data_IF_088120337376
#
_entry.id   IF_088120337376
#
_cell.length_a   1.000
_cell.length_b   1.000
_cell.length_c   1.000
_cell.angle_alpha   90.00
_cell.angle_beta   90.00
_cell.angle_gamma   90.00
#
_symmetry.space_group_name_H-M   'P 1'
#
loop_
_entity.id
_entity.type
_entity.pdbx_description
1 polymer ?
#
# COMPACT_ATOMS: atom_id res chain seq x y z
N UNK A 1 2.84 12.48 2.17
CA UNK A 1 2.14 12.88 0.89
C UNK A 1 1.93 14.80 1.23
N UNK A 2 1.93 15.37 2.67
CA UNK A 2 2.04 16.96 2.46
C UNK A 2 3.23 17.39 2.02
N UNK A 3 4.15 17.05 1.80
CA UNK A 3 5.64 17.64 0.82
C UNK A 3 5.62 18.14 -0.49
N UNK A 4 4.35 17.50 -1.15
CA UNK A 4 4.88 17.42 -2.32
C UNK A 4 3.72 18.43 -3.38
N UNK A 5 3.12 18.59 -2.15
CA UNK A 5 1.83 19.95 -3.17
C UNK A 5 2.96 20.91 -2.78
N UNK A 6 3.64 21.59 -2.04
CA UNK A 6 4.51 22.77 -2.40
C UNK A 6 5.40 23.17 -3.03
N UNK A 7 5.08 21.99 -4.46
CA UNK A 7 5.75 21.87 -5.28
C UNK A 7 4.92 22.17 -6.99
N UNK A 8 3.81 22.17 -6.47
CA UNK A 8 2.76 22.65 -7.72
C UNK A 8 2.12 21.80 -8.23
N UNK A 9 2.19 20.06 -7.60
CA UNK A 9 1.55 19.15 -8.11
C UNK A 9 -0.09 19.33 -7.90
N UNK A 10 -0.61 18.80 -8.96
CA UNK A 10 -2.25 18.16 -8.48
C UNK A 10 -1.85 16.77 -7.45
N UNK A 11 -2.63 16.80 -6.44
CA UNK A 11 -2.85 15.32 -5.84
C UNK A 11 -4.08 14.84 -5.96
N UNK A 12 -4.10 13.34 -5.58
CA UNK A 12 -5.58 13.19 -5.61
C UNK A 12 -5.04 11.67 -4.91
N UNK A 13 -5.69 11.89 -3.55
CA UNK A 13 -6.20 10.38 -2.42
C UNK A 13 -7.01 9.55 -2.38
N UNK A 14 -6.62 8.30 -2.49
CA UNK A 14 -7.54 7.29 -2.69
C UNK A 14 -7.41 6.53 -1.36
N UNK A 15 -8.61 6.52 -0.77
CA UNK A 15 -8.37 5.08 0.50
C UNK A 15 -10.21 4.60 0.45
N UNK A 16 -10.36 3.75 1.06
CA UNK A 16 -11.51 3.07 1.16
C UNK A 16 -11.96 3.70 2.40
N UNK A 17 -11.00 3.66 3.21
CA UNK A 17 -11.99 4.23 4.84
C UNK A 17 -11.97 5.61 5.09
N UNK A 18 -13.34 6.29 5.43
CA UNK A 18 -13.72 7.38 5.54
C UNK A 18 -13.53 8.18 6.50
N UNK A 19 -12.96 7.61 7.39
CA UNK A 19 -12.06 7.95 8.96
C UNK A 19 -10.44 8.41 8.67
N UNK A 20 -9.97 7.33 7.61
CA UNK A 20 -8.55 7.99 7.01
C UNK A 20 -8.82 9.41 6.11
N UNK A 21 -9.64 9.05 5.56
CA UNK A 21 -9.88 10.36 4.52
C UNK A 21 -10.14 11.88 5.13
N UNK A 22 -11.02 11.35 6.29
CA UNK A 22 -11.25 13.24 6.93
C UNK A 22 -10.22 13.00 7.68
N UNK A 23 -9.54 12.42 8.19
CA UNK A 23 -8.62 13.10 9.01
C UNK A 23 -7.01 13.36 7.92
N UNK A 24 -7.01 12.88 6.57
CA UNK A 24 -6.00 13.69 5.87
C UNK A 24 -6.69 14.87 5.17
N UNK A 25 -7.88 14.86 5.22
CA UNK A 25 -8.23 16.38 4.91
C UNK A 25 -8.60 17.37 5.94
N UNK A 26 -8.72 17.21 6.96
CA UNK A 26 -8.35 17.97 8.52
C UNK A 26 -6.67 18.24 8.26
N UNK A 27 -5.74 17.59 8.02
CA UNK A 27 -4.46 17.68 8.03
C UNK A 27 -3.69 18.32 6.67
N UNK A 28 -4.82 18.38 5.46
CA UNK A 28 -4.53 19.27 4.55
C UNK A 28 -5.20 20.65 4.62
N UNK A 29 -6.29 20.69 5.17
CA UNK A 29 -7.17 21.98 5.21
C UNK A 29 -6.59 23.44 5.10
N UNK A 30 -5.58 23.78 5.16
CA UNK A 30 -4.55 25.18 5.41
C UNK A 30 -3.76 25.06 4.31
N UNK A 31 -3.77 24.20 3.04
CA UNK A 31 -2.76 23.90 2.07
C UNK A 31 -3.12 24.92 1.42
N UNK A 32 -2.60 26.07 0.65
CA UNK A 32 -3.40 26.76 -0.77
C UNK A 32 -4.14 26.14 -2.22
N UNK A 33 -3.17 24.73 -2.27
CA UNK A 33 -3.50 23.77 -3.39
C UNK A 33 -3.76 22.30 -2.23
N UNK A 34 -5.44 21.78 -1.58
CA UNK A 34 -5.03 20.83 -0.81
C UNK A 34 -5.63 19.41 -1.59
N UNK A 35 -5.20 18.91 -1.32
CA UNK A 35 -5.20 17.35 -2.32
C UNK A 35 -7.32 16.82 -2.52
N UNK A 36 -7.61 16.56 -3.74
CA UNK A 36 -8.79 15.79 -4.06
C UNK A 36 -8.26 14.46 -2.81
N UNK A 37 -9.37 14.07 -2.05
CA UNK A 37 -9.75 13.23 -1.82
C UNK A 37 -10.95 11.88 -1.84
N UNK A 38 -10.83 10.71 -2.43
CA UNK A 38 -12.03 9.94 -3.03
C UNK A 38 -12.02 8.68 -2.59
N UNK A 39 -12.97 8.61 -2.04
CA UNK A 39 -13.32 7.08 -1.56
C UNK A 39 -13.69 6.37 -2.16
N UNK A 40 -12.32 5.58 -3.15
CA UNK A 40 -12.38 4.45 -3.97
C UNK A 40 -12.00 2.78 -3.09
N UNK A 41 -12.35 1.74 -3.56
CA UNK A 41 -11.00 0.56 -3.51
C UNK A 41 -10.63 0.87 -4.85
N UNK A 42 -9.53 0.04 -4.50
CA UNK A 42 -8.33 -0.08 -6.01
C UNK A 42 -8.69 -0.88 -7.08
N UNK A 43 -9.27 -2.14 -6.80
CA UNK A 43 -9.80 -2.75 -7.95
C UNK A 43 -11.32 -2.22 -8.56
N UNK A 44 -11.96 -0.86 -8.18
CA UNK A 44 -13.06 -0.23 -9.02
C UNK A 44 -12.15 1.58 -9.12
N UNK A 45 -10.85 1.59 -8.99
CA UNK A 45 -9.90 2.69 -9.49
C UNK A 45 -11.04 3.25 -10.63
N UNK A 46 -11.51 4.39 -10.72
CA UNK A 46 -11.90 5.48 -11.75
C UNK A 46 -11.66 7.01 -11.11
N UNK A 47 -10.53 7.39 -12.43
CA UNK A 47 -10.32 8.80 -11.93
C UNK A 47 -11.02 9.67 -13.44
N UNK A 48 -11.41 10.83 -13.20
CA UNK A 48 -12.12 11.34 -14.74
C UNK A 48 -11.24 11.94 -15.71
N UNK A 49 -9.65 12.13 -14.59
CA UNK A 49 -8.73 13.12 -15.71
C UNK A 49 -7.26 11.63 -15.36
N UNK A 50 -6.65 11.36 -16.57
CA UNK A 50 -5.51 10.54 -16.22
C UNK A 50 -4.54 10.99 -15.22
N UNK A 51 -3.68 10.54 -14.68
CA UNK A 51 -2.20 10.94 -13.61
C UNK A 51 -1.48 10.64 -14.48
N UNK A 52 -0.29 11.32 -14.27
CA UNK A 52 1.31 11.04 -14.57
C UNK A 52 2.30 10.34 -13.70
N UNK A 53 1.68 10.07 -12.27
CA UNK A 53 1.91 9.34 -11.48
C UNK A 53 1.01 9.07 -10.63
N UNK A 54 0.88 7.56 -10.10
CA UNK A 54 0.74 6.79 -9.03
C UNK A 54 1.33 6.12 -8.14
N UNK A 55 1.21 6.47 -6.98
CA UNK A 55 1.74 5.86 -5.54
C UNK A 55 0.78 5.02 -5.21
N UNK A 56 1.06 3.13 -4.60
CA UNK A 56 0.63 2.68 -3.83
C UNK A 56 1.38 2.24 -2.67
N UNK A 57 1.53 3.01 -1.58
CA UNK A 57 2.75 2.80 -0.54
C UNK A 57 2.42 2.26 0.89
N UNK A 58 3.21 2.01 1.38
CA UNK A 58 2.85 0.67 2.83
C UNK A 58 1.81 -0.77 2.53
N UNK A 59 2.47 -1.26 1.87
CA UNK A 59 2.25 -2.73 1.47
C UNK A 59 0.39 -2.30 0.92
N UNK A 60 0.34 -1.59 0.75
CA UNK A 60 -1.85 -1.26 0.36
C UNK A 60 -2.46 -2.53 -0.79
N UNK A 61 -0.92 -2.79 -1.47
CA UNK A 61 -1.58 -4.41 -2.39
C UNK A 61 -1.17 -5.49 -2.13
N UNK A 62 -1.13 -5.55 -0.53
CA UNK A 62 -1.09 -7.16 -0.25
C UNK A 62 -2.43 -7.02 0.68
N UNK A 63 -2.68 -6.00 0.87
CA UNK A 63 -4.22 -6.17 1.53
C UNK A 63 -5.34 -6.76 0.94
N UNK A 64 -5.28 -6.89 -0.68
CA UNK A 64 -6.39 -7.21 -1.39
C UNK A 64 -5.64 -8.43 -1.57
N UNK A 65 -6.42 -9.38 -0.52
CA UNK A 65 -6.11 -10.98 -0.71
C UNK A 65 -6.72 -11.60 -1.65
N UNK A 66 -7.55 -11.41 -2.72
CA UNK A 66 -8.04 -12.02 -3.83
C UNK A 66 -6.99 -12.06 -5.05
N UNK A 67 -6.38 -12.72 -5.60
CA UNK A 67 -5.08 -12.46 -6.42
C UNK A 67 -5.81 -11.94 -7.92
N UNK A 68 -7.29 -12.11 -8.25
CA UNK A 68 -8.15 -11.78 -9.17
C UNK A 68 -8.28 -10.03 -9.14
N UNK A 69 -8.75 -9.68 -7.67
CA UNK A 69 -8.72 -8.52 -7.55
C UNK A 69 -7.49 -7.69 -7.79
N UNK A 70 -6.31 -8.04 -7.35
CA UNK A 70 -5.13 -7.34 -7.68
C UNK A 70 -4.98 -7.38 -8.74
N UNK A 71 -4.90 -8.74 -9.50
CA UNK A 71 -4.34 -8.14 -11.00
C UNK A 71 -5.92 -7.49 -11.71
N UNK A 72 -6.86 -6.90 -11.39
CA UNK A 72 -8.00 -5.88 -11.51
C UNK A 72 -7.29 -4.51 -11.14
N UNK A 73 -7.31 -4.40 -9.92
CA UNK A 73 -6.27 -3.24 -9.25
C UNK A 73 -5.01 -2.66 -10.19
N UNK A 74 -4.39 -3.21 -10.35
CA UNK A 74 -2.76 -3.16 -11.45
C UNK A 74 -3.70 -2.68 -13.08
N UNK A 75 -4.46 -3.32 -13.11
CA UNK A 75 -5.33 -2.73 -14.33
C UNK A 75 -5.87 -1.40 -14.47
N UNK A 76 -6.75 -1.05 -13.36
CA UNK A 76 -7.79 -0.04 -12.80
C UNK A 76 -6.27 1.55 -12.86
N UNK A 77 -5.32 0.94 -12.23
CA UNK A 77 -4.41 1.94 -11.84
C UNK A 77 -3.59 2.28 -13.47
N UNK A 78 -3.17 1.09 -14.40
CA UNK A 78 -2.68 1.22 -15.86
C UNK A 78 -3.71 1.91 -16.58
N UNK A 79 -5.18 1.76 -16.18
CA UNK A 79 -6.23 2.88 -16.85
C UNK A 79 -6.07 4.16 -16.58
N UNK A 80 -5.87 4.91 -14.85
CA UNK A 80 -6.06 5.77 -14.88
C UNK A 80 -4.76 6.82 -15.09
N UNK A 81 -3.55 5.92 -15.81
CA UNK A 81 -2.14 6.62 -15.92
C UNK A 81 -2.39 7.23 -17.31
N UNK A 82 -1.78 8.40 -17.66
CA UNK A 82 -1.55 9.15 -18.68
C UNK A 82 -0.56 7.90 -19.21
N UNK A 83 -0.52 8.06 -20.86
CA UNK A 83 0.44 7.66 -21.73
C UNK A 83 2.12 7.96 -21.04
N UNK A 84 2.79 7.31 -20.93
CA UNK A 84 4.13 7.43 -19.99
C UNK A 84 4.14 7.52 -18.74
N UNK A 85 3.33 7.75 -18.45
CA UNK A 85 2.75 7.66 -16.67
C UNK A 85 3.34 6.20 -15.72
N UNK A 86 3.54 6.72 -14.62
CA UNK A 86 4.43 5.72 -13.60
C UNK A 86 3.69 4.89 -12.36
N UNK A 87 4.00 4.07 -11.94
CA UNK A 87 3.44 3.03 -11.23
C UNK A 87 4.19 3.24 -10.52
N UNK A 88 4.56 3.37 -9.19
CA UNK A 88 5.65 2.74 -8.04
C UNK A 88 4.64 2.31 -7.20
N UNK A 89 5.11 1.52 -6.46
CA UNK A 89 4.74 0.85 -5.24
C UNK A 89 5.35 0.03 -4.19
N UNK A 90 5.09 -0.74 -3.18
CA UNK A 90 5.77 -1.91 -1.78
C UNK A 90 5.08 -2.31 -1.56
N UNK A 91 5.63 -3.55 -1.40
CA UNK A 91 5.09 -5.04 -1.28
C UNK A 91 5.55 -5.44 -0.01
N UNK A 92 5.62 -6.39 1.29
CA UNK A 92 6.52 -7.26 1.97
C UNK A 92 5.99 -8.29 0.79
N UNK A 93 7.44 -8.65 1.33
CA UNK A 93 8.13 -10.48 0.37
C UNK A 93 7.25 -11.32 0.96
N UNK A 94 6.93 -12.32 0.46
CA UNK A 94 6.57 -13.83 0.90
C UNK A 94 7.32 -14.22 1.99
N UNK A 95 8.41 -14.22 1.87
CA UNK A 95 9.67 -14.49 3.10
C UNK A 95 9.09 -14.04 4.22
N UNK A 96 9.40 -12.50 4.78
CA UNK A 96 8.86 -11.46 5.56
C UNK A 96 7.15 -12.07 6.13
N UNK A 97 6.69 -12.21 5.55
CA UNK A 97 4.91 -12.37 6.01
C UNK A 97 5.48 -13.82 6.45
N UNK A 98 5.65 -15.10 6.07
CA UNK A 98 5.72 -16.12 6.35
C UNK A 98 6.72 -16.07 7.98
N UNK A 99 7.47 -15.40 8.00
CA UNK A 99 8.43 -15.44 8.96
C UNK A 99 7.72 -14.80 9.99
N UNK A 100 6.65 -13.91 10.09
CA UNK A 100 5.60 -13.81 11.46
C UNK A 100 4.27 -14.37 11.45
N UNK A 101 4.59 -15.92 11.33
CA UNK A 101 3.88 -16.99 11.82
C UNK A 101 4.29 -17.52 13.18
N UNK A 102 3.37 -17.59 13.78
CA UNK A 102 3.64 -17.79 15.40
C UNK A 102 4.25 -16.86 16.31
N UNK A 103 4.55 -15.40 15.68
CA UNK A 103 5.41 -14.30 16.34
C UNK A 103 4.69 -13.29 16.86
N UNK A 104 5.19 -12.84 18.38
CA UNK A 104 4.62 -11.70 19.27
C UNK A 104 5.59 -10.81 18.80
N UNK A 105 4.47 -9.35 18.37
CA UNK A 105 5.61 -8.17 18.23
C UNK A 105 5.08 -7.40 19.59
N UNK A 106 6.02 -6.76 20.17
CA UNK A 106 5.48 -5.51 21.01
C UNK A 106 6.14 -4.12 20.64
N UNK A 107 5.07 -3.22 20.54
CA UNK A 107 5.77 -1.58 20.65
C UNK A 107 4.93 -0.66 21.37
N UNK A 108 6.06 -0.06 22.30
CA UNK A 108 5.19 0.40 22.91
C UNK A 108 6.24 1.92 23.24
N UNK A 109 5.12 3.18 23.69
CA UNK A 109 5.77 4.79 23.98
C UNK A 109 4.69 4.47 25.46
N UNK A 110 5.08 5.61 26.15
CA UNK A 110 4.14 6.34 27.36
C UNK A 110 2.83 6.39 27.34
N UNK A 111 2.22 6.34 26.02
CA UNK A 111 0.80 6.70 26.01
C UNK A 111 0.32 5.12 24.98
N UNK A 112 1.03 4.77 24.47
CA UNK A 112 0.45 3.61 23.56
C UNK A 112 1.33 2.46 23.68
N UNK A 113 0.19 1.22 24.14
CA UNK A 113 0.79 -0.17 24.16
C UNK A 113 0.23 -0.82 22.92
N UNK A 114 0.83 -1.74 22.09
CA UNK A 114 0.90 -2.63 20.92
C UNK A 114 1.22 -3.74 20.83
N UNK A 115 0.26 -4.89 21.09
CA UNK A 115 1.20 -6.25 20.74
C UNK A 115 0.20 -6.95 19.33
N UNK A 116 0.89 -7.22 18.55
CA UNK A 116 0.55 -7.80 17.26
C UNK A 116 0.73 -9.40 17.46
N UNK A 117 -0.15 -10.11 16.84
CA UNK A 117 0.68 -11.92 16.79
C UNK A 117 -0.11 -12.23 15.47
N UNK A 118 1.02 -12.61 14.73
CA UNK A 118 1.18 -13.13 13.15
C UNK A 118 1.10 -14.73 13.01
N UNK A 119 0.07 -14.81 12.44
CA UNK A 119 -0.20 -16.05 11.91
C UNK A 119 -0.48 -16.31 10.00
N UNK A 120 0.30 -17.34 9.15
CA UNK A 120 0.29 -17.66 8.62
C UNK A 120 0.36 -18.76 8.10
N UNK A 121 -1.14 -18.59 6.96
CA UNK A 121 -1.95 -19.81 5.96
C UNK A 121 -1.01 -20.07 4.93
N UNK A 122 -0.53 -21.70 5.07
CA UNK A 122 0.13 -21.50 3.69
C UNK A 122 -0.79 -22.43 2.61
N UNK A 123 -1.81 -22.50 3.14
CA UNK A 123 -3.11 -23.28 1.51
C UNK A 123 -3.34 -21.35 1.03
N UNK A 124 -3.64 -20.96 1.57
CA UNK A 124 -4.22 -19.20 1.25
C UNK A 124 -3.21 -18.68 1.01
N UNK A 125 -2.15 -18.71 2.01
CA UNK A 125 -1.07 -17.58 1.37
C UNK A 125 -0.89 -16.06 1.72
N UNK A 126 -2.08 -16.40 3.36
CA UNK A 126 -2.41 -15.40 3.48
C UNK A 126 -1.55 -15.37 5.39
N UNK A 127 -1.19 -14.49 5.60
CA UNK A 127 -0.12 -13.67 6.51
C UNK A 127 -1.64 -12.74 7.60
N UNK A 128 -2.58 -13.04 8.70
CA UNK A 128 -3.46 -12.48 9.34
C UNK A 128 -2.77 -11.59 10.51
N UNK A 129 -2.93 -11.16 10.70
CA UNK A 129 -2.13 -9.95 12.27
C UNK A 129 -3.20 -9.37 13.17
N UNK A 130 -3.35 -10.20 14.25
CA UNK A 130 -4.10 -9.13 15.11
C UNK A 130 -3.29 -8.56 15.94
N UNK A 131 -3.58 -7.32 15.85
CA UNK A 131 -3.09 -5.80 17.05
C UNK A 131 -4.22 -5.51 18.09
N UNK A 132 -3.80 -5.88 18.95
CA UNK A 132 -4.14 -5.44 20.58
C UNK A 132 -3.65 -3.88 20.76
N UNK A 133 -4.12 -3.34 20.71
CA UNK A 133 -3.55 -1.58 20.82
C UNK A 133 -4.10 -1.01 22.17
N UNK A 134 -3.63 -0.61 23.07
CA UNK A 134 -3.87 -0.09 24.14
C UNK A 134 -3.45 1.21 24.02
N UNK A 135 -4.72 2.29 24.31
CA UNK A 135 -4.38 3.77 24.43
C UNK A 135 -4.45 4.57 25.64
N UNK A 136 -3.63 5.10 26.61
CA UNK A 136 -3.95 5.89 27.63
C UNK A 136 -5.23 6.82 27.48
N UNK A 137 -5.83 6.97 28.79
CA UNK A 137 -6.88 8.20 28.39
C UNK A 137 -6.75 8.41 30.32
N UNK A 138 -5.77 9.75 30.53
CA UNK A 138 -6.06 9.60 31.94
C UNK A 138 -5.41 8.46 32.65
N UNK A 139 -5.33 8.05 33.75
CA UNK A 139 -5.32 7.08 34.48
C UNK A 139 -5.57 5.36 34.08
N UNK A 140 -6.34 5.36 33.00
CA UNK A 140 -6.97 4.55 32.68
C UNK A 140 -6.45 3.86 31.01
N UNK A 141 -6.33 2.57 31.04
CA UNK A 141 -6.09 2.17 29.23
C UNK A 141 -7.11 1.66 28.64
N UNK A 142 -7.41 2.33 27.48
CA UNK A 142 -8.51 1.84 26.69
C UNK A 142 -8.00 0.82 25.42
N UNK A 143 -8.58 -0.68 25.66
CA UNK A 143 -8.29 -1.46 24.72
C UNK A 143 -8.88 -1.23 23.39
N UNK A 144 -8.68 -1.30 21.94
CA UNK A 144 -9.08 -1.76 20.44
C UNK A 144 -8.19 -3.08 20.00
N UNK A 145 -9.10 -3.37 19.05
CA UNK A 145 -8.63 -4.44 18.16
C UNK A 145 -8.98 -4.54 16.71
N UNK A 146 -7.73 -4.92 16.08
CA UNK A 146 -7.73 -4.63 14.65
C UNK A 146 -7.18 -6.09 14.38
N UNK A 147 -7.86 -6.48 13.72
CA UNK A 147 -7.14 -7.59 12.00
C UNK A 147 -6.77 -7.50 11.05
N UNK A 148 -5.24 -7.46 10.21
CA UNK A 148 -5.07 -7.53 8.96
C UNK A 148 -5.12 -8.66 8.15
N UNK A 149 -5.00 -8.53 7.42
CA UNK A 149 -4.93 -9.68 6.55
C UNK A 149 -3.89 -9.38 5.33
N UNK A 150 -3.07 -9.79 4.72
CA UNK A 150 -2.05 -9.91 3.56
C UNK A 150 -1.84 -11.16 2.41
N UNK A 151 -2.60 -11.12 1.61
CA UNK A 151 -1.39 -12.41 0.94
C UNK A 151 -0.34 -11.58 0.21
N UNK A 152 0.80 -12.83 0.18
CA UNK A 152 1.89 -13.24 0.21
C UNK A 152 2.59 -13.10 -1.51
N UNK A 153 2.14 -11.75 -1.90
CA UNK A 153 2.28 -11.52 -3.56
C UNK A 153 3.72 -12.26 -3.81
N UNK A 154 4.56 -12.59 -4.98
CA UNK A 154 5.78 -13.37 -4.95
C UNK A 154 5.97 -11.92 -6.35
N UNK A 155 7.46 -11.72 -6.59
CA UNK A 155 7.82 -11.13 -7.50
C UNK A 155 7.65 -11.07 -8.93
N UNK A 156 7.29 -12.83 -9.23
CA UNK A 156 6.94 -12.82 -10.47
C UNK A 156 5.88 -12.67 -10.68
N UNK A 157 4.77 -12.70 -9.55
CA UNK A 157 3.48 -12.91 -9.61
C UNK A 157 3.14 -11.56 -10.04
N UNK A 158 3.38 -10.55 -9.61
CA UNK A 158 3.10 -8.86 -9.83
C UNK A 158 3.98 -8.66 -10.64
N UNK A 159 4.89 -8.84 -11.42
CA UNK A 159 5.67 -8.55 -12.35
C UNK A 159 4.66 -9.20 -13.58
N UNK A 160 4.33 -10.63 -13.63
CA UNK A 160 3.22 -10.88 -14.57
C UNK A 160 2.13 -10.29 -14.66
N UNK A 161 1.82 -9.43 -13.64
CA UNK A 161 0.31 -8.80 -13.49
C UNK A 161 0.15 -7.64 -14.04
N UNK A 162 1.54 -6.70 -14.09
CA UNK A 162 1.71 -5.70 -14.68
C UNK A 162 1.77 -5.88 -16.12
N UNK A 163 2.56 -6.74 -16.43
CA UNK A 163 2.88 -6.91 -17.88
C UNK A 163 1.18 -7.25 -18.59
N UNK A 164 0.48 -8.27 -18.05
CA UNK A 164 -0.83 -8.03 -18.52
C UNK A 164 -1.71 -6.82 -18.44
N UNK A 165 -1.23 -6.23 -17.76
CA UNK A 165 -1.75 -5.01 -17.81
C UNK A 165 -1.59 -3.93 -19.02
N UNK A 166 -0.20 -3.97 -19.18
CA UNK A 166 0.51 -3.64 -20.16
C UNK A 166 1.35 -2.68 -19.91
N UNK A 167 1.56 -2.60 -18.58
CA UNK A 167 2.84 -1.97 -18.00
C UNK A 167 4.52 -2.39 -19.10
N UNK A 168 5.20 -1.63 -19.40
CA UNK A 168 6.78 -1.73 -19.40
C UNK A 168 7.56 -1.24 -18.56
N UNK A 169 9.03 -1.31 -18.87
CA UNK A 169 10.04 -0.82 -17.98
C UNK A 169 9.73 -1.27 -16.76
N UNK A 170 9.41 -2.33 -16.76
CA UNK A 170 9.15 -2.84 -14.82
C UNK A 170 11.18 -3.05 -14.25
N UNK A 171 10.63 -2.26 -13.16
CA UNK A 171 12.09 -2.88 -12.15
C UNK A 171 11.19 -2.92 -10.80
N UNK A 172 12.57 -3.67 -10.01
CA UNK A 172 12.20 -4.00 -9.06
C UNK A 172 13.18 -3.99 -7.81
N UNK A 173 13.00 -2.81 -7.09
CA UNK A 173 14.22 -2.41 -6.15
C UNK A 173 14.04 -3.11 -4.87
N UNK A 174 15.47 -2.84 -4.00
CA UNK A 174 15.54 -3.54 -2.94
C UNK A 174 14.83 -2.14 -1.67
N UNK A 175 14.28 -2.43 -0.75
CA UNK A 175 13.91 -1.29 0.30
C UNK A 175 15.15 -0.10 0.18
N UNK A 176 14.13 1.08 0.52
CA UNK A 176 14.89 1.99 0.20
C UNK A 176 16.23 2.55 -0.40
N UNK A 177 16.61 1.77 -1.28
CA UNK A 177 17.68 1.01 -2.46
C UNK A 177 17.23 1.23 -3.49
N UNK A 178 18.05 1.70 -4.52
CA UNK A 178 18.06 1.70 -5.90
C UNK A 178 18.99 0.79 -6.71
N UNK A 179 18.65 -0.51 -5.57
CA UNK A 179 19.48 -1.62 -6.21
C UNK A 179 18.28 -2.96 -6.49
N UNK A 180 19.08 -3.71 -7.31
CA UNK A 180 18.14 -5.02 -7.65
C UNK A 180 18.45 -5.74 -5.85
N UNK A 181 16.69 -6.73 -5.76
CA UNK A 181 16.46 -6.79 -3.70
C UNK A 181 17.33 -8.53 -4.31
N UNK A 182 18.06 -8.06 -2.94
CA UNK A 182 19.04 -9.45 -2.75
C UNK A 182 18.27 -10.24 -1.73
N UNK A 183 18.66 -11.48 -1.46
CA UNK A 183 18.14 -13.07 -0.45
C UNK A 183 17.80 -11.87 0.63
N UNK A 184 16.35 -12.44 1.27
CA UNK A 184 16.47 -11.28 2.86
C UNK A 184 15.97 -10.42 2.77
N UNK A 185 15.09 -9.84 1.56
CA UNK A 185 14.66 -9.00 1.82
C UNK A 185 13.25 -8.83 1.81
N UNK A 186 13.23 -7.90 3.02
CA UNK A 186 11.82 -7.40 4.05
C UNK A 186 10.52 -6.84 2.86
N UNK A 187 11.19 -6.00 1.82
CA UNK A 187 10.47 -5.41 1.73
C UNK A 187 11.00 -5.04 -0.04
N UNK A 188 10.22 -4.66 -0.61
CA UNK A 188 9.99 -4.70 -2.66
C UNK A 188 9.22 -3.08 -3.00
N UNK A 189 10.45 -2.85 -3.83
CA UNK A 189 9.47 -1.21 -4.28
C UNK A 189 9.18 -1.88 -6.20
N UNK A 190 8.06 -1.88 -6.74
CA UNK A 190 8.24 -1.92 -7.82
C UNK A 190 7.78 -0.55 -8.69
N UNK A 191 8.63 -0.02 -9.86
CA UNK A 191 8.93 0.92 -10.69
C UNK A 191 8.16 -0.08 -12.18
N UNK A 192 6.92 0.77 -12.44
CA UNK A 192 6.29 0.07 -13.69
C UNK A 192 5.89 1.84 -14.56
N UNK A 193 6.12 1.95 -15.94
CA UNK A 193 5.51 2.94 -17.10
C UNK A 193 4.60 2.15 -18.05
N UNK A 194 4.14 2.95 -18.07
CA UNK A 194 2.19 2.92 -19.02
C UNK A 194 3.28 3.06 -20.52
N UNK A 195 2.94 2.29 -21.57
CA UNK A 195 3.80 2.44 -22.57
C UNK A 195 2.84 4.11 -23.31
N UNK A 196 3.94 4.92 -23.93
CA UNK A 196 3.41 5.51 -24.62
C UNK A 196 2.27 5.35 -25.99
N UNK A 197 1.48 5.90 -26.44
CA UNK A 197 0.61 5.79 -27.74
C UNK A 197 2.01 6.44 -28.49
N UNK A 198 2.02 5.63 -29.69
CA UNK A 198 2.84 5.66 -30.79
C UNK A 198 1.94 6.75 -31.85
#
# INVERSE_FOLDING_TARGET
MYKRQGKGLSVIGVDMSEEMLTAAQQKCADLQNPPRFVRQSLQRLWLPRGVDLAVCALDSLDYITNPKDCKEAIRRVWKALNPGGIFIFDVNTPEKLRAMDGQVFLDEDDDVYCVWRGDFDEESNICSYGMDLFQRRGETWVRSFEEHREYAYSQEQLTAYLKAAGFTHIAVYADRRFEAPGAGEQRVYFKARKGKIK
#
